data_IF_231584179819
#
_entry.id   IF_231584179819
#
_cell.length_a   1.000
_cell.length_b   1.000
_cell.length_c   1.000
_cell.angle_alpha   90.00
_cell.angle_beta   90.00
_cell.angle_gamma   90.00
#
_symmetry.space_group_name_H-M   'P 1'
#
loop_
_entity.id
_entity.type
_entity.pdbx_description
1 polymer ?
#
# COMPACT_ATOMS: atom_id res chain seq x y z
N UNK A 1 15.33 4.48 -3.34
CA UNK A 1 13.83 4.52 -4.77
C UNK A 1 12.78 5.07 -3.94
N UNK A 2 11.94 6.16 -4.79
CA UNK A 2 11.05 7.54 -3.89
C UNK A 2 9.49 6.34 -3.80
N UNK A 3 9.81 5.43 -4.88
CA UNK A 3 8.14 4.96 -5.23
C UNK A 3 8.49 3.28 -4.67
N UNK A 4 7.85 2.61 -3.90
CA UNK A 4 7.43 1.23 -4.71
C UNK A 4 6.10 0.21 -4.91
N UNK A 5 5.16 0.27 -5.53
CA UNK A 5 4.37 -0.18 -6.24
C UNK A 5 4.09 -1.39 -6.53
N UNK A 6 2.80 -1.93 -6.61
CA UNK A 6 2.30 -3.24 -6.77
C UNK A 6 0.91 -2.75 -7.59
N UNK A 7 -0.02 -3.20 -8.50
CA UNK A 7 -0.75 -2.67 -9.11
C UNK A 7 -0.96 -4.26 -9.91
N UNK A 8 -2.28 -4.82 -9.71
CA UNK A 8 -2.95 -6.08 -10.16
C UNK A 8 -4.69 -5.84 -10.19
N UNK A 9 -5.09 -4.97 -11.58
CA UNK A 9 -6.52 -4.96 -11.44
C UNK A 9 -7.57 -5.80 -11.06
N UNK A 10 -8.32 -5.46 -9.99
CA UNK A 10 -9.63 -6.47 -9.19
C UNK A 10 -8.21 -7.18 -8.29
N UNK A 11 -7.17 -7.88 -8.16
CA UNK A 11 -6.50 -8.27 -6.89
C UNK A 11 -5.77 -7.71 -6.21
N UNK A 12 -4.94 -6.75 -6.67
CA UNK A 12 -4.59 -5.78 -5.70
C UNK A 12 -4.07 -4.85 -6.01
N UNK A 13 -4.00 -3.66 -5.36
CA UNK A 13 -3.43 -2.12 -5.59
C UNK A 13 -2.60 -1.28 -4.03
N UNK A 14 -1.49 -1.09 -4.24
CA UNK A 14 -0.81 0.12 -3.28
C UNK A 14 0.72 0.70 -3.68
N UNK A 15 0.67 1.93 -3.26
CA UNK A 15 1.55 2.42 -3.67
C UNK A 15 2.33 3.28 -2.41
N UNK A 16 3.43 2.64 -2.11
CA UNK A 16 4.27 3.66 -0.92
C UNK A 16 5.41 4.88 -1.61
N UNK A 17 5.02 5.89 -1.39
CA UNK A 17 5.40 7.47 -1.50
C UNK A 17 6.83 7.35 -0.32
N UNK A 18 7.97 7.21 0.02
CA UNK A 18 8.66 6.87 0.95
C UNK A 18 8.78 8.18 1.70
N UNK A 19 9.51 9.32 0.56
CA UNK A 19 9.68 10.69 1.39
C UNK A 19 8.80 11.14 2.33
N UNK A 20 7.44 11.09 2.06
CA UNK A 20 6.23 11.87 2.86
C UNK A 20 5.73 9.98 4.12
N UNK A 21 6.49 8.92 3.72
CA UNK A 21 5.90 7.93 4.60
C UNK A 21 4.68 7.92 4.87
N UNK A 22 4.24 8.01 2.93
CA UNK A 22 2.27 7.70 2.89
C UNK A 22 2.55 6.49 1.85
N UNK A 23 1.43 5.91 1.96
CA UNK A 23 0.95 4.67 1.70
C UNK A 23 -0.57 5.20 1.29
N UNK A 24 -0.75 5.01 0.08
CA UNK A 24 -2.15 4.72 -1.13
C UNK A 24 -2.69 3.52 -1.41
N UNK A 25 -3.91 3.39 -0.55
CA UNK A 25 -4.08 1.98 -0.60
C UNK A 25 -3.53 1.14 -0.34
N UNK A 26 -4.01 -0.11 0.25
CA UNK A 26 -3.63 -1.17 1.04
C UNK A 26 -4.16 -2.54 0.18
N UNK A 27 -3.76 -2.89 -0.92
CA UNK A 27 -4.42 -4.07 -1.49
C UNK A 27 -3.57 -5.91 -0.75
N UNK A 28 -4.16 -6.21 -0.92
CA UNK A 28 -3.27 -7.89 -0.32
C UNK A 28 -2.12 -8.02 -0.64
N UNK A 29 -1.18 -8.67 0.63
CA UNK A 29 0.39 -8.90 0.17
C UNK A 29 1.27 -7.83 0.29
N UNK A 30 0.65 -6.62 1.02
CA UNK A 30 1.85 -5.57 1.44
C UNK A 30 2.14 -5.83 2.39
N UNK A 31 1.85 -5.69 3.65
CA UNK A 31 3.16 -6.24 4.72
C UNK A 31 3.39 -7.50 4.56
N UNK A 32 3.84 -8.74 3.63
CA UNK A 32 4.66 -9.56 3.23
C UNK A 32 6.04 -9.02 2.81
N UNK A 33 5.42 -8.03 1.47
CA UNK A 33 5.86 -7.34 0.66
C UNK A 33 7.14 -6.34 1.23
N UNK A 34 6.83 -5.73 2.33
CA UNK A 34 7.40 -4.82 2.48
C UNK A 34 7.99 -4.59 4.23
N UNK A 35 7.50 -6.09 4.75
CA UNK A 35 8.41 -6.55 6.17
C UNK A 35 8.50 -5.75 7.03
N UNK A 36 9.72 -4.70 7.60
CA UNK A 36 9.52 -4.06 8.95
C UNK A 36 9.41 -2.71 8.14
N UNK A 37 9.24 -2.27 6.97
CA UNK A 37 9.11 -0.91 6.75
C UNK A 37 7.72 -0.59 7.09
N UNK A 38 6.98 -1.31 7.20
CA UNK A 38 5.31 -1.01 7.43
C UNK A 38 5.37 0.03 8.43
N UNK A 39 6.54 0.21 9.57
CA UNK A 39 6.46 0.57 10.99
C UNK A 39 7.08 2.03 10.81
N UNK A 40 7.74 2.32 9.32
CA UNK A 40 7.62 3.68 9.02
C UNK A 40 6.65 4.14 8.13
N UNK A 41 5.59 4.03 8.18
CA UNK A 41 4.22 4.32 7.28
C UNK A 41 3.77 5.06 8.75
N UNK A 42 3.53 6.34 8.05
CA UNK A 42 2.75 7.16 8.79
C UNK A 42 1.31 7.53 8.49
N UNK A 43 0.97 7.48 7.36
CA UNK A 43 -0.35 8.12 6.74
C UNK A 43 -1.04 6.94 5.73
N UNK A 44 -2.03 6.46 6.02
CA UNK A 44 -3.00 5.59 4.72
C UNK A 44 -3.98 6.52 3.97
N UNK A 45 -4.11 6.98 2.99
CA UNK A 45 -5.47 6.87 2.07
C UNK A 45 -5.73 6.12 0.92
N UNK A 46 -7.25 6.05 1.74
CA UNK A 46 -7.56 4.51 0.57
C UNK A 46 -8.34 5.71 -0.53
N UNK A 47 -8.21 5.13 -1.44
CA UNK A 47 -8.71 6.12 -2.48
C UNK A 47 -10.52 5.49 -3.08
N UNK A 48 -10.99 4.21 -2.34
CA UNK A 48 -12.13 3.64 -2.38
C UNK A 48 -11.97 1.87 -1.48
N UNK A 49 -12.90 1.78 -1.61
CA UNK A 49 -13.51 0.38 -0.47
C UNK A 49 -13.74 -1.13 -1.33
N UNK A 50 -12.96 -0.86 -2.17
CA UNK A 50 -13.06 -1.94 -3.58
C UNK A 50 -12.00 -3.02 -2.81
N UNK A 51 -12.19 -4.40 -2.59
CA UNK A 51 -11.33 -5.32 -1.77
C UNK A 51 -10.40 -5.58 -2.27
N UNK A 52 -9.61 -5.18 -3.47
CA UNK A 52 -8.55 -4.91 -4.47
C UNK A 52 -7.39 -3.71 -3.35
N UNK A 53 -8.33 -2.69 -3.05
CA UNK A 53 -7.19 -1.68 -2.11
C UNK A 53 -7.54 -1.27 -0.87
N UNK A 54 -8.04 -2.47 0.24
CA UNK A 54 -8.29 -2.51 1.36
C UNK A 54 -8.10 -3.81 1.93
N UNK A 55 -7.70 -5.02 1.40
CA UNK A 55 -7.56 -6.20 1.75
C UNK A 55 -5.96 -6.30 2.67
N UNK A 56 -5.24 -5.92 2.60
CA UNK A 56 -4.50 -5.63 3.16
C UNK A 56 -3.72 -4.90 4.62
N UNK A 57 -4.91 -4.06 4.72
CA UNK A 57 -5.35 -3.40 5.89
C UNK A 57 -4.86 -4.09 7.33
#
# INVERSE_FOLDING_TARGET
MEFQIFSKALYSTWILYRPERILFDVGEGISTVLGNSVYAIKDIFLTHGHVDHISGL
#
